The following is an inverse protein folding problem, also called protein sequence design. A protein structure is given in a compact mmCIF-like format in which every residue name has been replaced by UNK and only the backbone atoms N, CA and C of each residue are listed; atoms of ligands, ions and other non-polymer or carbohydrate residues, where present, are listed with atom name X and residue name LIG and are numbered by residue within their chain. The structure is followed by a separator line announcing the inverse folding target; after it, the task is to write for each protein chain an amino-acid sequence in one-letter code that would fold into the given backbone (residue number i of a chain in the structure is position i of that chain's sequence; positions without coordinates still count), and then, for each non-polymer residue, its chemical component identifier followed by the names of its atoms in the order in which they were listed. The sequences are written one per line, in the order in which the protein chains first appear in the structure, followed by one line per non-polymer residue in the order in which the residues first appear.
data_IF_413707174689
#
_entry.id   IF_413707174689
#
_cell.length_a   1.000
_cell.length_b   1.000
_cell.length_c   1.000
_cell.angle_alpha   90.00
_cell.angle_beta   90.00
_cell.angle_gamma   90.00
#
_symmetry.space_group_name_H-M   'P 1'
#
loop_
_entity.id
_entity.type
_entity.pdbx_description
1 polymer ?
#
# COMPACT_ATOMS: atom_id res chain seq x y z
N UNK A 1 -2.75 6.99 -8.05
CA UNK A 1 -3.62 6.50 -7.19
C UNK A 1 -4.47 6.60 -6.94
N UNK A 2 -5.01 5.13 -6.00
CA UNK A 2 -6.25 4.72 -5.99
C UNK A 2 -7.25 4.80 -4.53
N UNK A 3 -8.50 5.15 -4.73
CA UNK A 3 -8.67 5.18 -3.19
C UNK A 3 -9.80 3.91 -3.33
N UNK A 4 -10.03 3.27 -2.25
CA UNK A 4 -11.12 2.34 -1.68
C UNK A 4 -12.17 2.96 -1.58
N UNK A 5 -13.55 2.93 -2.99
CA UNK A 5 -14.47 3.49 -3.17
C UNK A 5 -15.67 3.09 -1.84
N UNK A 6 -15.35 1.74 -1.61
CA UNK A 6 -16.56 1.81 -0.15
C UNK A 6 -15.73 2.40 0.91
N UNK A 7 -14.64 2.32 1.71
CA UNK A 7 -14.33 2.78 2.81
C UNK A 7 -14.19 4.45 2.86
N UNK A 8 -14.09 5.02 1.32
CA UNK A 8 -14.09 6.42 0.91
C UNK A 8 -15.53 7.19 1.18
N UNK A 9 -16.35 5.77 0.48
CA UNK A 9 -18.00 6.58 0.42
C UNK A 9 -18.61 6.88 2.24
N UNK A 10 -17.82 5.89 3.16
CA UNK A 10 -18.48 6.29 4.18
C UNK A 10 -17.98 7.79 5.18
N UNK A 11 -17.20 8.49 4.07
CA UNK A 11 -16.85 9.72 4.77
C UNK A 11 -17.98 11.35 3.82
N UNK A 12 -18.38 12.22 4.50
CA UNK A 12 -19.05 13.14 4.04
C UNK A 12 -18.31 13.61 2.89
N UNK A 13 -19.21 14.51 2.50
CA UNK A 13 -18.98 15.02 0.34
C UNK A 13 -17.43 16.33 1.37
N UNK A 14 -18.04 17.05 1.83
CA UNK A 14 -16.44 18.26 2.56
C UNK A 14 -14.91 16.95 2.93
N UNK A 15 -15.48 15.82 3.34
CA UNK A 15 -13.99 15.34 4.03
C UNK A 15 -13.70 14.92 3.00
N UNK A 16 -14.41 14.18 1.85
CA UNK A 16 -13.85 13.58 0.38
C UNK A 16 -13.09 14.59 0.26
N UNK A 17 -13.97 15.38 -0.10
CA UNK A 17 -12.48 16.72 -0.75
C UNK A 17 -11.59 17.25 0.02
N UNK A 18 -11.92 17.37 0.99
CA UNK A 18 -10.65 17.43 2.56
C UNK A 18 -9.89 16.44 1.76
N UNK A 19 -10.00 15.40 1.95
CA UNK A 19 -8.93 13.73 1.75
C UNK A 19 -8.38 13.94 0.53
N UNK A 20 -8.96 14.58 -0.21
CA UNK A 20 -8.25 14.13 -1.89
C UNK A 20 -7.76 15.61 -1.87
N UNK A 21 -7.94 16.63 -1.47
CA UNK A 21 -6.87 17.81 -1.61
C UNK A 21 -5.40 17.53 -0.82
N UNK A 22 -5.82 16.91 0.33
CA UNK A 22 -4.74 16.45 1.14
C UNK A 22 -3.93 15.59 0.35
N UNK A 23 -4.33 14.59 -0.59
CA UNK A 23 -3.67 13.63 -0.70
C UNK A 23 -2.84 14.51 -2.06
N UNK A 24 -3.72 14.90 -2.76
CA UNK A 24 -3.17 15.70 -3.83
C UNK A 24 -1.66 16.32 -3.69
N UNK A 25 -2.02 17.18 -2.64
CA UNK A 25 -0.97 18.07 -2.37
C UNK A 25 0.05 17.54 -1.89
N UNK A 26 0.00 16.55 -1.22
CA UNK A 26 1.12 15.29 -0.54
C UNK A 26 1.98 14.84 -1.99
N UNK A 27 1.11 14.22 -2.53
CA UNK A 27 1.75 13.56 -3.86
C UNK A 27 2.60 14.59 -4.87
N UNK A 28 1.86 15.75 -5.12
CA UNK A 28 2.70 17.00 -5.79
C UNK A 28 4.00 17.42 -5.74
N UNK A 29 4.06 17.28 -4.15
CA UNK A 29 5.14 18.19 -3.41
C UNK A 29 6.19 16.70 -3.78
N UNK A 30 5.96 15.17 -3.23
CA UNK A 30 6.83 13.93 -4.31
C UNK A 30 7.38 14.20 -4.97
N UNK A 31 6.65 14.32 -6.46
CA UNK A 31 6.68 14.46 -7.94
C UNK A 31 7.55 15.28 -8.23
N UNK A 32 7.50 16.49 -7.68
CA UNK A 32 8.50 18.13 -7.28
C UNK A 32 9.97 17.88 -7.05
N UNK A 33 9.94 16.82 -5.48
CA UNK A 33 10.81 16.95 -4.88
C UNK A 33 11.81 16.10 -5.17
N UNK A 34 11.22 14.80 -5.85
CA UNK A 34 11.91 13.36 -6.25
C UNK A 34 11.86 13.00 -7.82
N UNK A 35 12.93 12.55 -8.01
CA UNK A 35 12.60 12.41 -9.67
C UNK A 35 13.14 10.61 -9.66
N UNK A 36 13.05 10.17 -10.43
CA UNK A 36 13.28 8.03 -10.28
C UNK A 36 13.60 8.47 -12.01
N UNK A 37 14.06 7.55 -11.58
CA UNK A 37 15.31 6.84 -13.06
C UNK A 37 13.84 5.97 -13.52
N UNK A 38 13.29 6.36 -14.89
CA UNK A 38 12.35 5.49 -15.68
C UNK A 38 13.18 4.35 -16.45
N UNK A 39 13.13 3.13 -16.11
CA UNK A 39 13.50 2.65 -17.05
C UNK A 39 12.77 2.57 -18.35
N UNK A 40 13.35 2.43 -19.66
CA UNK A 40 12.89 2.25 -20.68
C UNK A 40 11.22 1.63 -21.00
N UNK A 41 10.56 1.86 -21.51
CA UNK A 41 9.41 1.44 -21.60
C UNK A 41 8.39 0.78 -20.38
N UNK A 42 8.15 1.84 -19.05
CA UNK A 42 7.53 1.51 -17.59
C UNK A 42 7.17 0.53 -17.61
N UNK A 43 7.69 -0.46 -17.89
CA UNK A 43 7.42 -2.11 -17.47
C UNK A 43 8.27 -2.28 -15.99
N UNK A 44 7.72 -1.45 -14.71
CA UNK A 44 8.05 -2.23 -13.56
C UNK A 44 7.32 -3.60 -13.15
N UNK A 45 9.07 -4.54 -13.11
CA UNK A 45 7.98 -6.30 -12.71
C UNK A 45 7.80 -6.34 -11.43
N UNK A 46 7.10 -6.02 -10.81
CA UNK A 46 6.83 -5.81 -9.45
C UNK A 46 6.91 -7.36 -8.59
N UNK A 47 7.49 -7.72 -7.48
CA UNK A 47 7.30 -8.81 -7.34
C UNK A 47 7.02 -8.29 -4.79
N UNK A 48 5.86 -8.68 -4.91
CA UNK A 48 5.70 -8.97 -3.12
C UNK A 48 5.91 -10.01 -2.42
N UNK A 49 7.06 -9.89 -2.15
CA UNK A 49 7.95 -10.69 -1.56
C UNK A 49 7.90 -11.44 0.14
N UNK A 50 7.43 -9.87 0.62
CA UNK A 50 7.94 -10.15 2.10
C UNK A 50 6.73 -9.69 3.28
N UNK A 51 5.32 -9.83 2.46
CA UNK A 51 3.79 -10.18 3.03
C UNK A 51 3.59 -11.43 3.28
N UNK A 52 3.95 -12.09 4.31
CA UNK A 52 3.29 -13.54 4.88
C UNK A 52 1.69 -13.10 4.58
N UNK A 53 0.77 -13.77 3.86
CA UNK A 53 -0.45 -13.60 3.47
C UNK A 53 -1.34 -13.49 4.78
N UNK A 54 -1.20 -12.49 6.23
CA UNK A 54 -1.88 -12.52 6.72
C UNK A 54 -3.29 -12.48 6.40
N UNK A 55 -3.70 -12.09 5.90
CA UNK A 55 -5.07 -12.11 5.59
C UNK A 55 -5.19 -13.37 4.61
N UNK A 56 -6.47 -13.67 5.31
CA UNK A 56 -6.60 -15.30 4.69
C UNK A 56 -8.20 -15.48 4.74
N UNK A 57 -8.89 -16.14 3.37
CA UNK A 57 -10.27 -16.33 3.48
C UNK A 57 -10.55 -17.40 4.95
N UNK A 58 -10.94 -17.21 5.56
CA UNK A 58 -11.03 -17.98 6.39
C UNK A 58 -9.63 -18.30 7.93
N UNK A 59 -9.37 -19.15 8.41
CA UNK A 59 -8.42 -18.91 9.66
C UNK A 59 -7.01 -18.54 9.12
N UNK A 60 -5.97 -18.37 10.06
CA UNK A 60 -4.86 -18.39 9.30
C UNK A 60 -3.65 -19.32 10.49
N UNK A 61 -2.78 -19.97 10.10
CA UNK A 61 -1.93 -20.88 11.35
C UNK A 61 -0.54 -20.63 10.64
N UNK A 62 0.25 -20.73 11.06
CA UNK A 62 1.65 -20.40 11.53
C UNK A 62 2.23 -21.72 11.66
N UNK A 63 3.20 -22.13 10.65
CA UNK A 63 3.93 -23.25 10.18
C UNK A 63 5.17 -23.03 11.57
N UNK A 64 5.88 -24.20 11.59
CA UNK A 64 7.39 -24.40 12.49
C UNK A 64 8.07 -22.97 11.53
N UNK A 65 8.34 -22.95 10.38
CA UNK A 65 9.34 -22.31 10.03
C UNK A 65 8.61 -20.47 9.63
N UNK A 66 7.67 -20.46 10.71
CA UNK A 66 6.70 -18.88 10.74
C UNK A 66 5.95 -18.24 9.54
N UNK A 67 5.45 -19.11 8.50
CA UNK A 67 5.20 -19.13 7.15
C UNK A 67 3.56 -19.23 8.06
N UNK A 68 2.68 -17.91 7.28
CA UNK A 68 1.23 -17.80 7.19
C UNK A 68 0.74 -18.98 6.23
N UNK A 69 -0.06 -19.90 6.94
CA UNK A 69 -0.76 -20.81 6.20
C UNK A 69 -2.46 -20.66 6.06
N UNK A 70 -3.45 -20.21 5.00
CA UNK A 70 -4.23 -19.93 4.93
C UNK A 70 -5.36 -21.37 4.35
N UNK A 71 -6.38 -21.08 5.87
CA UNK A 71 -7.31 -22.33 5.73
C UNK A 71 -7.52 -22.93 4.19
N UNK A 72 -8.60 -22.12 3.40
CA UNK A 72 -9.55 -21.81 2.40
C UNK A 72 -8.93 -20.97 1.31
N UNK A 73 -8.42 -19.66 1.32
CA UNK A 73 -7.61 -18.78 0.31
C UNK A 73 -6.44 -17.99 0.78
N UNK A 74 -6.27 -17.34 -0.21
CA UNK A 74 -5.73 -15.72 0.53
C UNK A 74 -6.40 -14.85 -0.34
N UNK A 75 -5.77 -13.29 0.53
CA UNK A 75 -6.87 -12.28 0.08
C UNK A 75 -5.62 -11.35 -0.41
N UNK A 76 -6.00 -10.58 -1.77
CA UNK A 76 -4.89 -10.06 -2.40
C UNK A 76 -5.01 -8.69 -1.76
N UNK A 77 -3.90 -8.02 -0.92
CA UNK A 77 -4.22 -7.20 -0.35
C UNK A 77 -2.84 -6.30 -0.07
N UNK A 78 -3.13 -4.81 -0.58
CA UNK A 78 -2.05 -3.94 -0.14
C UNK A 78 -2.13 -3.23 0.89
N UNK A 79 -1.48 -3.51 1.98
CA UNK A 79 -1.47 -3.45 3.40
C UNK A 79 -2.53 -3.99 3.96
N UNK A 80 -4.03 -2.96 4.68
CA UNK A 80 -5.17 -3.44 5.00
C UNK A 80 -6.03 -3.39 4.23
N UNK A 81 -5.91 -2.72 2.88
CA UNK A 81 -6.88 -2.51 1.57
C UNK A 81 -6.88 -4.07 0.81
N UNK A 82 -8.37 -4.67 0.91
CA UNK A 82 -8.44 -5.34 -0.07
C UNK A 82 -8.57 -4.78 -1.53
N UNK A 83 -7.86 -5.41 -2.40
CA UNK A 83 -7.81 -4.93 -3.81
C UNK A 83 -8.58 -5.94 -4.40
N UNK A 84 -9.67 -4.75 -5.14
CA UNK A 84 -10.93 -5.61 -5.59
C UNK A 84 -10.51 -5.90 -7.25
N UNK A 85 -11.19 -7.47 -7.66
CA UNK A 85 -11.45 -7.78 -8.70
C UNK A 85 -11.52 -6.87 -10.01
N UNK A 86 -12.64 -6.16 -9.68
CA UNK A 86 -12.89 -4.81 -10.62
C UNK A 86 -12.00 -4.02 -11.20
N UNK A 87 -11.25 -3.29 -10.38
CA UNK A 87 -10.18 -2.17 -10.21
C UNK A 87 -8.94 -2.41 -11.70
N UNK A 88 -9.71 -3.50 -12.80
CA UNK A 88 -9.09 -3.70 -13.93
C UNK A 88 -9.68 -2.48 -14.61
N UNK A 89 -10.20 -1.55 -14.22
CA UNK A 89 -10.68 0.09 -15.08
C UNK A 89 -9.39 0.63 -15.66
N UNK A 90 -9.52 0.02 -17.16
CA UNK A 90 -8.55 0.77 -18.48
C UNK A 90 -7.50 1.45 -17.99
N UNK A 91 -6.43 0.61 -17.37
CA UNK A 91 -5.09 0.56 -17.61
C UNK A 91 -4.60 -0.56 -17.99
N UNK A 92 -3.93 -1.19 -18.54
CA UNK A 92 -3.17 -2.37 -19.46
C UNK A 92 -2.62 -2.86 -18.25
N UNK A 93 -3.18 -2.68 -16.87
CA UNK A 93 -2.41 -3.18 -15.75
C UNK A 93 -3.42 -4.18 -15.05
N UNK A 94 -3.30 -5.38 -14.97
CA UNK A 94 -2.93 -6.36 -14.25
C UNK A 94 -3.15 -5.79 -12.72
N UNK A 95 -3.97 -5.15 -12.34
CA UNK A 95 -3.48 -5.17 -10.87
C UNK A 95 -3.40 -6.61 -9.74
N UNK A 96 -4.16 -7.27 -10.26
CA UNK A 96 -3.83 -9.30 -9.31
C UNK A 96 -2.21 -9.08 -9.65
N UNK A 97 -1.09 -8.16 -10.29
CA UNK A 97 -0.21 -8.69 -10.17
C UNK A 97 0.87 -8.35 -9.50
N UNK A 98 0.38 -7.85 -8.73
CA UNK A 98 1.25 -7.18 -7.06
C UNK A 98 0.83 -8.20 -5.65
N UNK A 99 1.02 -9.20 -6.15
CA UNK A 99 0.59 -10.32 -4.67
C UNK A 99 1.53 -11.21 -4.37
N UNK A 100 2.10 -11.41 -3.36
CA UNK A 100 2.48 -12.74 -3.07
C UNK A 100 2.04 -14.14 -3.15
N UNK A 101 3.04 -15.19 -3.46
CA UNK A 101 2.76 -16.22 -3.87
C UNK A 101 2.02 -16.75 -2.45
N UNK A 102 0.38 -17.05 -2.17
CA UNK A 102 0.03 -17.29 -1.32
C UNK A 102 0.42 -18.83 -0.50
N UNK A 103 -0.03 -19.53 0.54
CA UNK A 103 0.13 -20.84 0.98
C UNK A 103 -0.99 -21.57 1.81
N UNK A 104 -1.67 -22.73 1.52
CA UNK A 104 -2.90 -22.74 1.71
C UNK A 104 -2.59 -24.05 2.97
N UNK A 105 -3.85 -24.50 3.41
CA UNK A 105 -3.56 -26.07 4.38
C UNK A 105 -3.75 -26.46 3.29
N UNK A 106 -4.65 -26.80 2.00
CA UNK A 106 -4.73 -27.57 0.82
C UNK A 106 -3.27 -27.74 0.60
N UNK A 107 -3.11 -28.55 -0.49
CA UNK A 107 -1.62 -28.70 -1.27
C UNK A 107 -1.85 -27.46 -2.58
N UNK A 108 -2.66 -26.99 -2.90
CA UNK A 108 -2.69 -25.80 -3.54
C UNK A 108 -4.26 -24.83 -2.97
N UNK A 109 -4.48 -23.68 -3.14
CA UNK A 109 -5.33 -22.65 -2.76
C UNK A 109 -5.95 -22.87 -4.34
N UNK A 110 -7.01 -22.44 -3.88
CA UNK A 110 -8.07 -22.45 -4.62
C UNK A 110 -7.97 -21.54 -5.83
N UNK A 111 -7.75 -19.97 -5.66
CA UNK A 111 -7.40 -19.27 -6.94
C UNK A 111 -6.12 -19.27 -6.81
N UNK A 112 -5.31 -19.16 -8.21
CA UNK A 112 -3.96 -19.60 -8.61
C UNK A 112 -3.05 -18.46 -8.62
N UNK A 113 -2.52 -18.32 -7.39
CA UNK A 113 -0.97 -17.53 -7.02
C UNK A 113 -0.14 -17.63 -7.76
N UNK A 114 0.16 -17.87 -9.28
CA UNK A 114 0.82 -17.96 -9.72
C UNK A 114 1.90 -16.51 -10.19
N UNK A 115 3.36 -16.50 -9.77
CA UNK A 115 4.00 -15.31 -9.39
C UNK A 115 3.36 -14.07 -10.20
N UNK A 116 2.33 -13.04 -9.22
CA UNK A 116 1.90 -12.06 -9.53
C UNK A 116 3.15 -11.12 -10.15
N UNK A 117 3.56 -11.25 -11.40
CA UNK A 117 4.38 -10.37 -12.34
C UNK A 117 3.73 -9.06 -12.61
N UNK A 118 3.67 -8.15 -12.19
CA UNK A 118 2.80 -6.72 -12.53
C UNK A 118 3.38 -5.47 -13.72
N UNK A 119 2.99 -5.02 -14.39
CA UNK A 119 3.63 -3.98 -15.43
C UNK A 119 2.72 -2.53 -14.64
N UNK A 120 3.77 -2.01 -14.28
CA UNK A 120 3.01 -0.32 -14.11
C UNK A 120 3.35 0.28 -15.14
N UNK A 121 2.22 0.46 -16.10
CA UNK A 121 2.39 1.56 -17.51
C UNK A 121 2.34 2.92 -16.82
N UNK A 122 3.35 3.82 -17.65
CA UNK A 122 3.11 5.60 -17.10
C UNK A 122 2.86 6.22 -15.70
N UNK A 123 3.52 4.96 -14.77
CA UNK A 123 3.90 5.30 -12.96
C UNK A 123 4.52 4.12 -12.40
N UNK A 124 5.34 5.01 -11.77
CA UNK A 124 6.85 4.78 -10.88
C UNK A 124 6.10 4.27 -9.87
N UNK A 125 4.73 4.35 -9.15
CA UNK A 125 4.87 4.11 -7.78
C UNK A 125 2.90 4.21 -7.71
N UNK A 126 2.23 2.97 -6.99
CA UNK A 126 1.02 3.02 -7.27
C UNK A 126 0.92 3.10 -5.56
N UNK A 127 -0.16 4.43 -5.44
CA UNK A 127 -0.10 4.45 -4.13
C UNK A 127 -1.61 3.96 -3.67
N UNK A 128 -2.36 3.54 -2.87
CA UNK A 128 -3.90 3.31 -2.51
C UNK A 128 -4.17 3.73 -1.02
N UNK A 129 -5.49 4.32 -0.74
CA UNK A 129 -5.33 4.93 -0.05
C UNK A 129 -7.26 4.62 0.79
N UNK A 130 -6.97 4.37 1.74
CA UNK A 130 -8.23 3.75 1.97
C UNK A 130 -8.55 4.33 3.65
N UNK A 131 -9.86 4.83 3.83
CA UNK A 131 -10.53 4.57 5.09
C UNK A 131 -11.29 3.68 5.96
N UNK A 132 -10.54 3.17 6.46
CA UNK A 132 -10.77 2.24 7.57
C UNK A 132 -10.62 2.33 9.13
N UNK A 133 -11.35 1.99 10.26
CA UNK A 133 -10.70 1.57 11.33
C UNK A 133 -10.64 0.61 11.73
N UNK A 134 -9.03 0.31 11.44
CA UNK A 134 -8.78 -1.31 11.48
C UNK A 134 -7.63 -1.15 13.25
N UNK A 135 -7.09 -2.27 13.26
CA UNK A 135 -6.60 -2.18 14.85
C UNK A 135 -5.42 -1.20 14.68
N UNK A 136 -4.49 -0.85 13.60
CA UNK A 136 -4.00 0.27 13.01
C UNK A 136 -4.28 1.90 13.74
N UNK A 137 -5.19 2.00 13.62
CA UNK A 137 -6.34 3.20 14.15
C UNK A 137 -6.15 2.79 15.88
N UNK A 138 -5.36 3.52 16.46
CA UNK A 138 -5.21 3.78 17.70
C UNK A 138 -5.23 5.24 18.44
N UNK A 139 -5.82 5.28 19.80
CA UNK A 139 -5.72 6.93 20.02
C UNK A 139 -4.45 7.69 19.35
N UNK A 140 -4.45 8.81 18.80
CA UNK A 140 -3.28 9.61 18.46
C UNK A 140 -3.22 9.24 17.37
N UNK A 141 -3.38 7.97 16.56
CA UNK A 141 -3.08 7.27 15.25
C UNK A 141 -4.34 8.21 13.96
N UNK A 142 -3.39 9.21 13.15
CA UNK A 142 -3.80 9.83 12.47
C UNK A 142 -4.14 8.81 11.00
N UNK A 143 -3.37 8.68 10.89
CA UNK A 143 -2.45 7.56 9.37
C UNK A 143 -1.46 6.11 9.55
N UNK A 144 -2.16 5.57 8.90
CA UNK A 144 -0.57 4.49 9.10
C UNK A 144 -0.20 4.14 7.79
N UNK A 145 0.97 3.31 7.59
CA UNK A 145 1.26 3.07 5.97
C UNK A 145 2.00 1.94 6.18
N UNK A 146 2.13 1.11 4.40
CA UNK A 146 2.57 -0.22 4.43
C UNK A 146 3.25 -0.14 3.17
N UNK A 147 4.82 -0.08 2.52
CA UNK A 147 4.82 -0.41 1.56
C UNK A 147 4.34 -2.00 1.10
N UNK A 148 3.82 -2.15 -0.30
CA UNK A 148 3.36 -3.59 -0.65
C UNK A 148 3.92 -3.72 -1.70
N UNK A 149 4.76 -2.91 -2.76
CA UNK A 149 5.09 -3.53 -3.66
C UNK A 149 6.93 -3.32 -3.69
N UNK A 150 7.59 -4.22 -4.27
CA UNK A 150 9.08 -4.02 -5.03
C UNK A 150 9.53 -4.27 -6.01
N UNK A 151 10.42 -3.84 -6.97
CA UNK A 151 10.61 -4.17 -8.56
C UNK A 151 11.92 -5.04 -8.23
N UNK A 152 11.28 -6.49 -9.14
CA UNK A 152 11.94 -7.69 -9.17
C UNK A 152 13.64 -7.06 -9.71
N UNK A 153 13.67 -6.39 -10.45
CA UNK A 153 15.29 -5.80 -11.22
C UNK A 153 16.37 -4.79 -9.98
N UNK A 154 15.34 -3.87 -9.61
CA UNK A 154 16.12 -2.63 -8.95
C UNK A 154 16.13 -2.60 -7.48
N UNK A 155 14.75 -3.41 -7.19
CA UNK A 155 14.56 -3.41 -5.66
C UNK A 155 14.17 -2.11 -5.44
N UNK A 156 13.42 -1.63 -6.07
CA UNK A 156 12.67 -0.09 -5.89
C UNK A 156 11.21 -0.13 -5.36
N UNK A 157 10.83 0.16 -4.21
CA UNK A 157 9.08 0.01 -3.82
C UNK A 157 8.37 0.81 -4.86
N UNK A 158 7.76 -0.13 -5.07
CA UNK A 158 6.65 0.21 -6.37
C UNK A 158 5.37 0.06 -6.26
N UNK A 159 4.84 0.20 -4.72
CA UNK A 159 3.28 0.42 -4.22
C UNK A 159 3.27 0.23 -3.22
N UNK A 160 2.46 1.07 -2.37
CA UNK A 160 2.21 1.26 -0.94
C UNK A 160 0.63 1.91 -0.58
N UNK A 161 0.16 1.14 0.44
CA UNK A 161 -0.98 1.82 1.45
C UNK A 161 -1.00 2.75 2.31
N UNK A 162 -1.76 3.70 2.12
CA UNK A 162 -1.91 4.62 3.09
C UNK A 162 -3.48 4.36 4.13
N UNK A 163 -3.71 4.29 5.12
CA UNK A 163 -4.82 4.49 5.79
C UNK A 163 -5.05 5.20 6.50
N UNK A 164 -6.06 5.91 6.43
CA UNK A 164 -6.81 6.49 7.04
C UNK A 164 -7.77 7.10 8.21
N UNK A 165 -7.34 6.97 9.38
CA UNK A 165 -8.34 6.77 10.74
C UNK A 165 -9.25 7.55 10.91
N UNK A 166 -10.29 6.93 10.64
CA UNK A 166 -12.04 7.57 9.98
C UNK A 166 -11.96 8.72 11.56
N UNK A 167 -12.28 8.23 12.44
CA UNK A 167 -12.25 8.77 14.08
C UNK A 167 -11.87 10.15 14.14
N UNK A 168 -10.74 10.28 13.88
CA UNK A 168 -9.47 11.05 13.75
C UNK A 168 -9.92 12.31 12.99
N UNK A 169 -10.02 11.75 11.41
CA UNK A 169 -10.47 12.60 10.32
C UNK A 169 -11.10 13.07 10.38
N UNK A 170 -12.36 12.65 10.79
CA UNK A 170 -13.71 13.16 10.83
C UNK A 170 -13.91 14.54 12.32
N UNK A 171 -12.78 13.91 12.97
CA UNK A 171 -12.52 15.47 13.91
C UNK A 171 -12.00 16.39 13.78
N UNK A 172 -11.23 16.25 12.48
CA UNK A 172 -10.13 17.13 12.35
C UNK A 172 -10.83 18.39 11.98
N UNK A 173 -9.91 19.41 12.92
CA UNK A 173 -10.32 21.43 12.67
C UNK A 173 -9.35 21.81 11.55
N UNK A 174 -9.77 22.85 10.95
CA UNK A 174 -9.28 23.45 9.80
C UNK A 174 -7.51 23.69 10.00
N UNK A 175 -7.22 24.30 11.42
CA UNK A 175 -5.85 24.73 11.88
C UNK A 175 -5.35 23.56 11.92
N UNK A 176 -5.75 22.22 11.88
CA UNK A 176 -4.93 20.48 11.95
C UNK A 176 -4.60 20.79 10.62
N UNK A 177 -4.97 21.49 8.93
CA UNK A 177 -4.87 20.84 7.89
C UNK A 177 -2.95 20.55 7.98
N UNK A 178 -1.91 21.46 8.12
CA UNK A 178 -0.83 21.61 7.92
C UNK A 178 0.24 20.17 9.16
N UNK A 179 -0.72 19.81 10.07
CA UNK A 179 -0.19 18.34 10.57
C UNK A 179 -0.90 17.18 9.86
N UNK A 180 -2.03 16.94 9.51
CA UNK A 180 -2.36 16.21 8.63
C UNK A 180 -1.69 16.45 7.35
N UNK A 181 -1.53 17.19 6.63
CA UNK A 181 -0.79 16.93 5.47
C UNK A 181 0.96 16.42 5.64
N UNK A 182 1.43 17.30 6.69
CA UNK A 182 2.84 16.83 7.07
C UNK A 182 2.84 15.00 7.37
N UNK A 183 1.71 14.43 8.07
CA UNK A 183 1.51 13.30 8.57
C UNK A 183 1.25 12.46 7.66
N UNK A 184 0.62 12.92 6.35
CA UNK A 184 0.45 12.04 5.07
C UNK A 184 1.59 11.92 4.44
N UNK A 185 2.66 13.06 4.26
CA UNK A 185 3.41 13.12 3.57
C UNK A 185 4.94 12.15 4.24
N UNK A 186 4.86 12.17 5.60
CA UNK A 186 5.83 11.04 6.75
C UNK A 186 5.27 10.05 6.19
N UNK A 187 4.04 9.39 6.01
CA UNK A 187 3.14 8.20 5.82
C UNK A 187 4.15 7.69 4.37
N UNK A 188 3.65 8.58 3.17
CA UNK A 188 4.89 8.07 1.87
C UNK A 188 5.94 8.45 1.92
N UNK A 189 7.08 9.17 2.81
CA UNK A 189 8.16 9.12 3.02
C UNK A 189 8.64 7.04 3.45
N UNK A 190 7.75 7.17 4.42
CA UNK A 190 7.32 5.76 5.16
C UNK A 190 7.36 4.15 3.99
N UNK A 191 6.36 4.40 2.90
CA UNK A 191 6.29 3.99 1.47
C UNK A 191 7.12 3.58 0.85
N UNK A 192 7.78 4.59 0.83
CA UNK A 192 8.60 5.30 0.11
C UNK A 192 10.48 4.42 0.47
N UNK A 193 10.12 3.92 1.46
CA UNK A 193 11.13 2.84 2.05
C UNK A 193 12.08 3.71 3.13
N UNK A 194 12.17 5.15 2.92
CA UNK A 194 12.82 5.40 4.17
C UNK A 194 12.44 5.90 5.54
N UNK A 195 12.65 4.66 5.82
CA UNK A 195 11.95 4.60 7.50
C UNK A 195 13.67 3.30 8.30
N UNK A 196 14.00 3.43 8.95
CA UNK A 196 15.10 2.61 10.23
C UNK A 196 14.84 1.58 9.76
N UNK A 197 13.57 0.52 9.86
CA UNK A 197 12.93 -0.73 10.03
C UNK A 197 12.87 -1.26 8.43
N UNK A 198 12.91 -0.10 7.17
CA UNK A 198 13.48 -1.10 5.68
C UNK A 198 14.70 -0.99 5.66
N UNK A 199 15.69 -0.34 6.34
CA UNK A 199 17.47 -0.43 6.12
C UNK A 199 17.76 -2.02 6.00
N UNK A 200 17.52 -2.91 6.61
CA UNK A 200 17.78 -4.68 6.80
C UNK A 200 17.43 -4.82 5.51
N UNK A 201 15.83 -4.61 4.70
CA UNK A 201 15.62 -5.03 3.23
C UNK A 201 16.07 -3.77 2.22
N UNK A 202 15.79 -3.14 2.17
CA UNK A 202 16.96 -1.45 1.51
C UNK A 202 17.84 -1.22 2.09
N UNK A 203 18.66 -2.13 2.05
CA UNK A 203 20.59 -1.38 2.82
C UNK A 203 20.97 0.06 1.54
N UNK A 204 20.52 0.20 0.68
CA UNK A 204 20.60 1.66 -0.54
C UNK A 204 20.02 2.44 -0.33
N UNK A 205 18.43 2.72 0.47
CA UNK A 205 17.89 3.59 1.36
C UNK A 205 18.92 3.56 2.11
N UNK A 206 19.74 4.57 2.01
CA UNK A 206 20.32 4.75 3.37
C UNK A 206 20.13 6.85 3.56
N UNK A 207 19.62 6.46 5.14
CA UNK A 207 19.10 7.67 5.86
C UNK A 207 20.59 9.29 5.46
N UNK A 208 19.69 10.46 5.43
CA UNK A 208 20.27 11.50 5.25
C UNK A 208 21.20 11.51 6.02
N UNK A 209 22.70 12.06 6.40
CA UNK A 209 23.98 12.05 7.54
C UNK A 209 23.30 13.30 8.11
N UNK A 210 23.18 12.86 9.62
CA UNK A 210 22.80 13.42 10.51
C UNK A 210 23.74 14.94 10.33
#
# INVERSE_FOLDING_TARGET
MYYDDESVKSLPSDRKELLDGLMKEAISFFESALKVERSEGTRISAYVGEFNCRTCEGSNYINDLGKVLCERDCVPNCGKLKIPPEHNIFLYLYFYDFFQPCSCLSIACPTDFKPYEGVLEDADFALFVSVSNDESCRPQVYTHSEYCGRDLKTNRPVGGHIGICPDAFKSMLPRQRVKWLSTIKREIVRMLVFAPYHLKKFPTAKLPPK
#
